data_IF_638631312010
#
_entry.id   IF_638631312010
#
_cell.length_a   1.000
_cell.length_b   1.000
_cell.length_c   1.000
_cell.angle_alpha   90.00
_cell.angle_beta   90.00
_cell.angle_gamma   90.00
#
_symmetry.space_group_name_H-M   'P 1'
#
loop_
_entity.id
_entity.type
_entity.pdbx_description
1 polymer ?
#
# COMPACT_ATOMS: atom_id res chain seq x y z
N UNK A 1 -0.37 20.05 23.58
CA UNK A 1 -1.08 18.96 22.72
C UNK A 1 0.16 17.55 22.10
N UNK A 2 -0.75 16.86 23.07
CA UNK A 2 -0.41 15.40 23.06
C UNK A 2 -1.06 14.21 22.46
N UNK A 3 -1.97 14.22 22.69
CA UNK A 3 -2.74 12.81 22.46
C UNK A 3 -2.62 12.82 21.28
N UNK A 4 -2.46 13.25 20.03
CA UNK A 4 -2.21 12.66 18.78
C UNK A 4 -0.82 11.84 18.43
N UNK A 5 -0.23 11.72 18.91
CA UNK A 5 1.32 11.16 18.49
C UNK A 5 0.89 9.63 19.49
N UNK A 6 0.12 9.34 20.47
CA UNK A 6 -0.14 7.92 20.96
C UNK A 6 -1.10 7.46 19.89
N UNK A 7 -1.81 7.81 19.59
CA UNK A 7 -2.75 7.73 18.84
C UNK A 7 -2.42 7.60 17.42
N UNK A 8 -1.92 8.15 16.62
CA UNK A 8 -0.82 7.62 15.45
C UNK A 8 0.06 6.69 15.79
N UNK A 9 0.81 6.32 17.46
CA UNK A 9 1.70 4.78 17.12
C UNK A 9 0.43 3.57 17.32
N UNK A 10 -0.58 3.68 17.87
CA UNK A 10 -1.17 2.95 18.49
C UNK A 10 -2.31 1.99 16.90
N UNK A 11 -2.23 3.36 16.29
CA UNK A 11 -2.93 2.88 14.81
C UNK A 11 -1.67 2.24 13.90
N UNK A 12 -0.48 2.99 14.15
CA UNK A 12 0.00 2.04 13.01
C UNK A 12 0.18 0.95 13.63
N UNK A 13 1.04 0.25 14.33
CA UNK A 13 1.15 -0.40 15.17
C UNK A 13 -0.30 -1.64 15.06
N UNK A 14 -1.47 -1.10 14.99
CA UNK A 14 -2.48 -2.51 14.84
C UNK A 14 -2.66 -2.58 12.97
N UNK A 15 -2.36 -1.32 12.29
CA UNK A 15 -1.95 -1.94 10.75
C UNK A 15 -0.79 -2.89 10.59
N UNK A 16 0.29 -2.81 11.01
CA UNK A 16 1.45 -3.73 10.99
C UNK A 16 0.80 -4.84 11.81
N UNK A 17 -0.17 -5.39 12.36
CA UNK A 17 -0.82 -6.48 13.16
C UNK A 17 -1.79 -6.62 12.22
N UNK A 18 -1.85 -6.64 11.50
CA UNK A 18 -3.22 -6.49 10.19
C UNK A 18 -2.56 -7.28 9.01
N UNK A 19 -1.32 -6.42 8.80
CA UNK A 19 -0.64 -7.26 7.56
C UNK A 19 -0.04 -8.35 7.72
N UNK A 20 0.31 -8.63 8.79
CA UNK A 20 0.87 -9.90 9.40
C UNK A 20 0.28 -10.85 9.45
N UNK A 21 -1.03 -10.50 9.85
CA UNK A 21 -1.94 -11.78 9.81
C UNK A 21 -2.72 -12.38 8.73
N UNK A 22 -2.81 -11.02 7.69
CA UNK A 22 -3.69 -11.54 6.95
C UNK A 22 -3.05 -11.15 5.21
N UNK A 23 -1.49 -10.72 5.41
CA UNK A 23 -0.29 -10.75 4.17
C UNK A 23 -0.80 -8.93 4.50
N UNK A 24 0.63 -8.38 3.32
CA UNK A 24 1.25 -7.05 2.85
C UNK A 24 0.22 -6.78 2.07
N UNK A 25 -0.44 -5.75 2.06
CA UNK A 25 -1.39 -4.58 1.33
C UNK A 25 -2.77 -5.24 1.96
N UNK A 26 -3.25 -6.14 2.88
CA UNK A 26 -4.62 -6.09 3.32
C UNK A 26 -5.24 -4.99 4.26
N UNK A 27 -3.68 -4.05 4.42
CA UNK A 27 -4.92 -3.02 4.52
C UNK A 27 -3.61 -1.16 4.38
N UNK A 28 -4.25 -0.16 3.63
CA UNK A 28 -2.75 0.48 3.64
C UNK A 28 -3.66 2.21 3.65
N UNK A 29 -3.09 3.08 3.62
CA UNK A 29 -3.18 4.55 3.49
C UNK A 29 -3.82 4.96 2.58
N UNK A 30 -4.83 5.83 1.94
CA UNK A 30 -5.41 6.38 0.30
C UNK A 30 -4.28 7.01 0.06
N UNK A 31 -3.26 7.13 -0.73
CA UNK A 31 -2.61 8.36 -1.60
C UNK A 31 -1.33 8.19 -0.52
N UNK A 32 -0.74 7.03 0.72
CA UNK A 32 -0.10 6.23 0.71
C UNK A 32 1.21 5.62 -0.67
N UNK A 33 2.11 6.03 -0.49
CA UNK A 33 3.36 5.16 -1.34
C UNK A 33 3.70 4.33 -0.69
N UNK A 34 3.25 3.30 -1.83
CA UNK A 34 3.42 1.11 -1.38
C UNK A 34 3.75 1.40 -2.58
N UNK A 35 4.61 1.43 -3.16
CA UNK A 35 5.27 0.62 -4.41
C UNK A 35 5.87 -0.56 -3.97
N UNK A 36 5.69 -1.57 -3.71
CA UNK A 36 6.15 -2.93 -3.82
C UNK A 36 6.76 -3.02 -5.55
N UNK A 37 7.84 -3.57 -5.49
CA UNK A 37 8.52 -3.65 -6.85
C UNK A 37 7.94 -5.55 -6.97
N UNK A 38 6.82 -5.72 -8.02
CA UNK A 38 6.05 -6.54 -8.34
C UNK A 38 6.99 -7.20 -9.85
N UNK A 39 6.23 -8.05 -10.69
CA UNK A 39 6.70 -8.20 -12.18
C UNK A 39 5.57 -7.42 -12.24
N UNK A 40 5.20 -6.68 -13.33
CA UNK A 40 3.94 -6.56 -14.18
C UNK A 40 4.35 -6.81 -15.48
N UNK A 41 2.67 -6.90 -15.85
CA UNK A 41 2.65 -6.51 -17.62
C UNK A 41 1.76 -5.44 -18.07
N UNK A 42 2.69 -4.48 -18.87
CA UNK A 42 1.96 -3.21 -19.47
C UNK A 42 0.25 -3.62 -19.24
N UNK A 43 -0.25 -2.48 -19.29
CA UNK A 43 -1.63 -2.48 -19.69
C UNK A 43 -1.58 -1.70 -21.19
N UNK A 44 -0.61 -1.47 -21.66
CA UNK A 44 -0.78 -0.63 -22.91
C UNK A 44 -0.97 0.51 -23.53
N UNK A 45 -1.36 1.55 -22.11
CA UNK A 45 -1.93 2.80 -21.69
C UNK A 45 -0.85 3.04 -20.68
N UNK A 46 -0.16 4.13 -21.28
CA UNK A 46 0.38 5.24 -20.07
C UNK A 46 -0.03 5.57 -18.92
N UNK A 47 -1.13 6.59 -18.98
CA UNK A 47 -1.72 6.96 -17.70
C UNK A 47 -2.43 5.69 -16.95
N UNK A 48 -2.74 4.20 -17.46
CA UNK A 48 -3.08 3.84 -16.75
C UNK A 48 -2.30 3.12 -15.83
N UNK A 49 -0.72 2.57 -16.33
CA UNK A 49 -0.11 1.85 -15.98
C UNK A 49 0.69 3.06 -14.43
N UNK A 50 0.32 4.28 -14.95
CA UNK A 50 0.72 5.46 -13.77
C UNK A 50 -0.16 5.30 -12.43
N UNK A 51 -1.67 4.99 -13.08
CA UNK A 51 -2.64 4.81 -12.12
C UNK A 51 -2.86 3.88 -11.33
N UNK A 52 -1.97 2.40 -11.66
CA UNK A 52 -2.60 1.36 -11.02
C UNK A 52 -1.18 0.96 -10.17
N UNK A 53 0.06 2.13 -9.75
CA UNK A 53 0.89 2.82 -8.96
C UNK A 53 1.92 1.43 -9.16
N UNK A 54 2.08 0.88 -9.41
CA UNK A 54 3.12 -0.76 -9.88
C UNK A 54 3.30 -0.37 -11.30
N UNK A 55 2.39 0.17 -12.28
CA UNK A 55 3.26 0.00 -13.31
C UNK A 55 2.29 -0.83 -14.83
N UNK A 56 1.39 -1.32 -14.24
CA UNK A 56 0.65 -2.96 -14.71
C UNK A 56 -0.02 -3.81 -14.13
N UNK A 57 -0.56 -5.01 -14.85
CA UNK A 57 -1.17 -5.57 -14.29
C UNK A 57 0.03 -6.81 -13.59
N UNK A 58 -0.07 -6.72 -12.09
CA UNK A 58 0.84 -7.43 -11.04
C UNK A 58 1.12 -9.24 -11.79
N UNK A 59 1.91 -9.89 -12.07
CA UNK A 59 2.44 -11.53 -11.73
C UNK A 59 2.24 -11.91 -10.90
N UNK A 60 1.22 -13.00 -11.23
CA UNK A 60 1.33 -13.77 -9.67
C UNK A 60 -0.30 -14.00 -9.38
#
# INVERSE_FOLDING_TARGET
>A
MEKNSEKEKAVKTAMTQIERQFGKGSIMKLGGRAIEAVPVIRTGSLALDKALGVGGYPRG
#
